data_IF_026131583093
#
_entry.id   IF_026131583093
#
_cell.length_a   1.000
_cell.length_b   1.000
_cell.length_c   1.000
_cell.angle_alpha   90.00
_cell.angle_beta   90.00
_cell.angle_gamma   90.00
#
_symmetry.space_group_name_H-M   'P 1'
#
loop_
_entity.id
_entity.type
_entity.pdbx_description
1 polymer ?
#
# COMPACT_ATOMS: atom_id res chain seq x y z
N UNK A 1 26.86 -7.83 -15.83
CA UNK A 1 26.55 -8.75 -15.55
C UNK A 1 25.35 -9.50 -16.36
N UNK A 2 25.04 -10.02 -17.53
CA UNK A 2 23.84 -10.15 -17.69
C UNK A 2 24.21 -12.09 -16.88
N UNK A 3 23.11 -12.96 -16.51
CA UNK A 3 23.25 -14.05 -15.93
C UNK A 3 22.80 -14.79 -17.39
N UNK A 4 23.58 -15.84 -18.12
CA UNK A 4 23.04 -16.51 -19.19
C UNK A 4 22.43 -17.55 -18.73
N UNK A 5 21.59 -17.62 -17.46
CA UNK A 5 20.56 -19.20 -17.03
C UNK A 5 19.40 -18.69 -17.20
N UNK A 6 18.57 -19.39 -18.04
CA UNK A 6 17.36 -18.81 -18.58
C UNK A 6 16.22 -18.69 -16.99
N UNK A 7 16.68 -19.20 -16.17
CA UNK A 7 15.65 -19.65 -14.48
C UNK A 7 16.32 -18.48 -13.52
N UNK A 8 17.51 -17.41 -14.00
CA UNK A 8 18.03 -16.41 -13.14
C UNK A 8 18.00 -14.79 -13.89
N UNK A 9 16.50 -14.34 -13.38
CA UNK A 9 16.79 -12.78 -13.65
C UNK A 9 17.33 -11.66 -12.57
N UNK A 10 18.51 -10.89 -13.14
CA UNK A 10 18.60 -9.46 -12.45
C UNK A 10 17.92 -8.55 -12.00
N UNK A 11 17.10 -8.23 -11.18
CA UNK A 11 16.44 -7.09 -11.18
C UNK A 11 16.93 -5.88 -12.10
N UNK A 12 16.20 -5.44 -12.87
CA UNK A 12 16.90 -3.83 -13.48
C UNK A 12 17.26 -3.04 -12.24
N UNK A 13 18.34 -2.56 -12.96
CA UNK A 13 18.93 -1.75 -12.37
C UNK A 13 19.35 -0.13 -13.13
N UNK A 14 19.58 1.01 -12.51
CA UNK A 14 20.01 2.37 -12.91
C UNK A 14 20.10 3.66 -12.30
N UNK A 15 21.04 4.46 -12.62
CA UNK A 15 21.60 5.43 -12.08
C UNK A 15 21.07 6.72 -12.74
N UNK A 16 20.22 6.71 -13.78
CA UNK A 16 19.27 7.70 -14.35
C UNK A 16 18.16 7.52 -13.99
N UNK A 17 17.58 8.84 -13.33
CA UNK A 17 16.76 9.29 -12.73
C UNK A 17 15.71 9.70 -13.74
N UNK A 18 15.71 9.41 -14.50
CA UNK A 18 14.94 9.82 -15.70
C UNK A 18 14.17 8.30 -16.40
N UNK A 19 15.26 7.22 -16.11
CA UNK A 19 14.65 6.19 -16.36
C UNK A 19 13.89 5.58 -15.17
N UNK A 20 14.54 5.94 -13.80
CA UNK A 20 13.34 5.55 -12.69
C UNK A 20 12.28 6.04 -12.52
N UNK A 21 12.23 7.26 -12.96
CA UNK A 21 11.01 8.14 -12.92
C UNK A 21 10.18 6.92 -13.80
N UNK A 22 10.58 6.67 -15.20
CA UNK A 22 9.71 6.10 -16.05
C UNK A 22 9.05 4.83 -15.32
N UNK A 23 10.23 3.95 -14.52
CA UNK A 23 9.43 2.95 -13.60
C UNK A 23 8.51 3.29 -13.02
N UNK A 24 8.71 3.93 -12.21
CA UNK A 24 7.99 4.57 -11.41
C UNK A 24 6.26 4.74 -11.78
N UNK A 25 6.17 5.71 -12.81
CA UNK A 25 5.12 5.65 -13.82
C UNK A 25 4.04 4.68 -13.79
N UNK A 26 4.88 3.42 -14.51
CA UNK A 26 4.55 2.05 -14.52
C UNK A 26 4.28 1.33 -13.35
N UNK A 27 4.70 1.74 -12.70
CA UNK A 27 4.47 0.76 -11.19
C UNK A 27 2.95 0.95 -10.68
N UNK A 28 2.87 -0.17 -10.28
CA UNK A 28 1.17 -1.13 -9.73
C UNK A 28 0.56 -1.09 -10.89
N UNK A 29 0.75 -0.84 -12.35
CA UNK A 29 0.05 -1.88 -13.45
C UNK A 29 0.54 -2.96 -13.76
N UNK A 30 1.71 -3.28 -13.68
CA UNK A 30 2.54 -4.30 -13.49
C UNK A 30 2.86 -5.37 -12.57
N UNK A 31 4.22 -5.83 -12.90
CA UNK A 31 4.59 -7.04 -11.63
C UNK A 31 5.36 -6.35 -10.54
N UNK A 32 5.25 -4.81 -10.78
CA UNK A 32 6.11 -4.41 -9.01
C UNK A 32 5.37 -2.82 -8.65
N UNK A 33 5.35 -2.84 -7.19
CA UNK A 33 4.38 -1.78 -6.64
C UNK A 33 5.03 -0.13 -6.59
N UNK A 34 6.66 -0.65 -7.30
CA UNK A 34 7.23 0.96 -7.37
C UNK A 34 9.14 0.75 -7.60
N UNK A 35 9.69 1.52 -7.31
CA UNK A 35 11.47 1.55 -7.37
C UNK A 35 11.81 1.77 -6.12
N UNK A 36 12.99 1.13 -5.64
CA UNK A 36 14.10 0.84 -4.48
C UNK A 36 15.36 1.45 -4.49
N UNK A 37 15.43 3.03 -4.06
CA UNK A 37 16.66 3.43 -4.26
C UNK A 37 17.79 3.27 -2.96
N UNK A 38 18.72 2.56 -3.62
CA UNK A 38 19.88 2.48 -2.68
C UNK A 38 21.32 3.37 -2.75
N UNK A 39 22.09 3.69 -1.76
CA UNK A 39 23.23 4.60 -1.73
C UNK A 39 24.01 3.75 -1.96
N UNK A 40 25.00 4.17 -3.49
CA UNK A 40 25.71 3.23 -4.12
C UNK A 40 26.98 3.17 -3.37
N UNK A 41 27.49 3.90 -2.13
CA UNK A 41 28.52 4.41 -1.60
C UNK A 41 28.31 3.83 0.00
N UNK A 42 27.11 3.01 0.47
CA UNK A 42 26.90 2.18 1.60
C UNK A 42 27.27 0.52 1.48
N UNK A 43 27.62 0.28 2.58
CA UNK A 43 27.87 -1.07 2.52
C UNK A 43 26.31 -1.72 2.87
N UNK A 44 25.82 -2.91 2.55
CA UNK A 44 24.94 -3.89 3.08
C UNK A 44 25.18 -3.47 5.05
N UNK A 45 23.66 -3.19 5.28
CA UNK A 45 23.75 -2.77 6.86
C UNK A 45 22.85 -3.47 7.67
N UNK A 46 22.67 -4.85 8.20
CA UNK A 46 21.79 -6.55 8.26
C UNK A 46 21.03 -5.59 9.58
N UNK A 47 19.63 -5.87 8.90
CA UNK A 47 18.51 -5.98 9.91
C UNK A 47 18.17 -3.88 10.36
N UNK A 48 19.37 -3.10 9.33
CA UNK A 48 18.43 -1.83 9.27
C UNK A 48 17.52 -1.49 7.81
N UNK A 49 16.94 -0.19 8.07
CA UNK A 49 15.97 -0.13 7.04
C UNK A 49 16.86 0.69 6.21
N UNK A 50 18.08 0.56 5.69
CA UNK A 50 18.55 2.12 4.94
C UNK A 50 18.05 2.28 3.29
N UNK A 51 17.29 1.41 2.74
CA UNK A 51 17.11 1.67 1.48
C UNK A 51 15.04 1.83 1.75
N UNK A 52 15.40 3.17 0.59
CA UNK A 52 14.27 3.93 0.24
C UNK A 52 13.05 3.02 -0.90
N UNK A 53 12.07 2.96 -0.62
CA UNK A 53 11.21 2.16 -1.47
C UNK A 53 10.13 3.32 -1.84
N UNK A 54 10.36 3.76 -2.77
CA UNK A 54 9.29 5.03 -3.73
C UNK A 54 8.38 3.93 -4.36
N UNK A 55 7.02 4.53 -3.64
CA UNK A 55 5.96 3.70 -3.82
C UNK A 55 4.65 4.71 -4.26
N UNK A 56 4.11 3.96 -6.16
CA UNK A 56 3.01 5.08 -6.11
C UNK A 56 1.52 4.78 -5.17
N UNK A 57 1.65 5.47 -4.30
CA UNK A 57 0.23 5.88 -3.35
C UNK A 57 -1.45 5.87 -4.14
N UNK A 58 -1.88 4.68 -4.60
CA UNK A 58 -3.42 5.36 -5.15
C UNK A 58 -4.07 5.09 -3.74
N UNK A 59 -4.97 6.28 -3.70
CA UNK A 59 -6.31 6.45 -3.12
C UNK A 59 -7.74 6.14 -4.06
N UNK A 60 -8.55 5.66 -2.98
CA UNK A 60 -10.28 6.44 -3.33
C UNK A 60 -11.39 6.42 -2.30
N UNK A 61 -12.32 7.25 -2.38
CA UNK A 61 -13.35 7.59 -1.14
C UNK A 61 -13.89 6.46 -1.57
N UNK A 62 -14.37 5.36 -0.36
CA UNK A 62 -14.89 4.69 -0.36
C UNK A 62 -16.56 5.19 1.31
N UNK A 63 -17.42 4.34 0.50
CA UNK A 63 -18.27 4.16 1.32
C UNK A 63 -18.86 3.59 2.33
N UNK A 64 -18.63 4.23 3.95
CA UNK A 64 -18.53 2.37 4.70
C UNK A 64 -19.76 2.65 5.04
N UNK A 65 -19.94 1.23 4.33
CA UNK A 65 -20.77 0.03 4.68
C UNK A 65 -21.66 -0.53 5.70
N UNK A 66 -20.31 -0.62 6.35
CA UNK A 66 -20.70 -0.98 8.23
C UNK A 66 -19.48 -0.61 9.34
N UNK A 67 -19.31 -1.75 9.89
CA UNK A 67 -18.42 -1.65 11.20
C UNK A 67 -18.14 -3.15 11.48
N UNK A 68 -17.29 -2.93 12.23
CA UNK A 68 -16.98 -4.27 13.27
C UNK A 68 -16.04 -3.54 15.00
N UNK A 69 -16.51 -4.10 15.69
CA UNK A 69 -15.98 -3.67 17.08
C UNK A 69 -14.33 -4.48 17.22
N UNK A 70 -13.48 -3.98 18.16
CA UNK A 70 -12.67 -4.51 18.34
C UNK A 70 -12.53 -6.52 19.29
N UNK A 71 -11.84 -6.72 19.27
CA UNK A 71 -11.88 -8.13 20.15
C UNK A 71 -12.08 -7.39 21.98
N UNK A 72 -13.62 -7.96 22.24
CA UNK A 72 -13.27 -7.37 23.59
C UNK A 72 -13.90 -6.47 23.97
N UNK A 73 -14.23 -5.17 23.26
CA UNK A 73 -14.16 -3.57 23.39
C UNK A 73 -15.11 -3.41 22.09
N UNK A 74 -16.38 -2.88 23.03
CA UNK A 74 -17.46 -1.93 22.61
C UNK A 74 -16.29 -0.58 21.48
N UNK A 75 -15.88 -0.87 20.75
CA UNK A 75 -15.04 0.39 20.38
C UNK A 75 -14.97 -0.28 18.40
N UNK A 76 -14.65 0.85 17.87
CA UNK A 76 -15.23 0.54 16.62
C UNK A 76 -13.42 -0.30 15.86
N UNK A 77 -13.26 -1.28 15.45
CA UNK A 77 -11.96 -2.26 15.16
C UNK A 77 -11.87 -1.95 13.88
N UNK A 78 -12.52 -2.04 12.68
CA UNK A 78 -12.76 -1.45 11.30
C UNK A 78 -13.61 -1.09 10.90
N UNK A 79 -13.91 -0.30 9.73
CA UNK A 79 -14.74 0.45 9.22
C UNK A 79 -14.47 -0.66 7.47
N UNK A 80 -15.87 -1.18 7.43
CA UNK A 80 -15.99 -1.70 5.94
C UNK A 80 -16.73 -0.89 4.63
N UNK A 81 -15.74 -0.99 3.49
CA UNK A 81 -15.51 -0.26 2.84
C UNK A 81 -16.31 -0.66 1.46
N UNK A 82 -17.09 0.09 0.41
CA UNK A 82 -17.91 -0.39 -0.64
C UNK A 82 -17.31 0.60 -1.55
N UNK A 83 -17.75 0.39 -3.00
CA UNK A 83 -17.88 1.46 -3.87
C UNK A 83 -19.36 1.02 -4.84
N UNK A 84 -20.18 2.31 -5.34
CA UNK A 84 -21.16 1.80 -6.31
C UNK A 84 -20.71 1.51 -7.51
N UNK A 85 -21.11 0.26 -8.11
CA UNK A 85 -21.16 -0.21 -9.23
C UNK A 85 -22.16 0.28 -10.15
N UNK A 86 -21.64 0.19 -11.62
CA UNK A 86 -22.72 0.30 -12.81
C UNK A 86 -24.62 0.11 -12.62
N UNK A 87 -24.62 -0.82 -11.73
CA UNK A 87 -26.05 -1.31 -11.54
C UNK A 87 -26.73 -0.58 -10.12
N UNK A 88 -25.97 0.54 -9.71
CA UNK A 88 -26.23 1.05 -7.93
C UNK A 88 -26.22 0.55 -7.16
N UNK A 89 -25.44 -1.07 -7.35
CA UNK A 89 -25.50 -1.61 -5.88
C UNK A 89 -23.91 -1.12 -5.27
N UNK A 90 -23.63 -1.28 -4.04
CA UNK A 90 -22.79 -1.02 -3.15
C UNK A 90 -21.97 -2.44 -2.99
N UNK A 91 -20.45 -2.70 -4.04
CA UNK A 91 -19.78 -3.78 -3.62
C UNK A 91 -18.87 -3.45 -2.91
N UNK A 92 -18.55 -4.60 -1.85
CA UNK A 92 -17.71 -5.03 -1.15
C UNK A 92 -16.27 -4.37 -1.70
N UNK A 93 -15.40 -3.53 -1.17
CA UNK A 93 -14.31 -3.40 -2.02
C UNK A 93 -12.85 -4.08 -0.59
N UNK A 94 -12.94 -3.95 0.55
CA UNK A 94 -12.15 -3.68 1.57
C UNK A 94 -12.29 -3.43 2.62
N UNK A 95 -11.75 -3.45 3.72
CA UNK A 95 -11.57 -2.67 5.38
C UNK A 95 -10.82 -2.17 5.41
N UNK A 96 -10.61 -1.32 6.43
CA UNK A 96 -9.69 0.06 6.53
C UNK A 96 -9.68 -0.37 8.35
N UNK A 97 -8.31 -0.82 9.47
CA UNK A 97 -8.42 -0.67 11.04
C UNK A 97 -7.67 0.20 11.29
N UNK A 98 -6.60 1.50 10.72
CA UNK A 98 -5.68 2.04 11.17
C UNK A 98 -6.50 3.76 11.51
N UNK A 99 -7.32 3.07 12.89
CA UNK A 99 -8.06 4.10 13.31
C UNK A 99 -7.32 5.02 14.68
N UNK A 100 -6.64 5.91 14.89
CA UNK A 100 -5.87 6.37 15.99
C UNK A 100 -6.81 6.31 17.28
N UNK A 101 -6.25 5.68 18.25
CA UNK A 101 -7.21 5.28 19.52
C UNK A 101 -7.68 6.23 20.40
N UNK A 102 -7.43 7.61 20.35
CA UNK A 102 -8.33 8.72 20.99
C UNK A 102 -9.52 9.12 19.35
N UNK A 103 -9.51 8.68 18.69
CA UNK A 103 -10.43 8.93 17.79
C UNK A 103 -11.56 7.91 18.16
N UNK A 104 -11.44 6.57 18.39
CA UNK A 104 -12.31 5.44 18.08
C UNK A 104 -13.30 5.85 18.99
N UNK A 105 -13.78 6.37 20.07
CA UNK A 105 -14.73 6.45 20.89
C UNK A 105 -15.65 7.66 20.11
N UNK A 106 -15.07 8.81 19.60
CA UNK A 106 -16.04 9.38 18.92
C UNK A 106 -16.39 8.96 17.56
N UNK A 107 -15.89 8.04 16.82
CA UNK A 107 -16.05 7.81 15.47
C UNK A 107 -16.96 6.41 15.86
N UNK A 108 -16.92 5.82 16.93
CA UNK A 108 -18.14 4.85 17.72
C UNK A 108 -19.63 5.39 17.80
N UNK A 109 -19.39 6.32 18.68
CA UNK A 109 -20.73 7.05 18.74
C UNK A 109 -21.27 7.95 17.70
N UNK A 110 -20.29 8.10 16.54
CA UNK A 110 -20.89 8.89 14.89
C UNK A 110 -21.70 7.51 14.68
N UNK A 111 -21.11 6.25 14.54
CA UNK A 111 -21.84 5.36 13.30
C UNK A 111 -22.78 4.08 14.14
N UNK A 112 -22.46 3.86 15.86
CA UNK A 112 -23.82 3.45 16.46
C UNK A 112 -24.96 4.86 16.17
#
# INVERSE_FOLDING_TARGET
ARAENAGLKLSPATTSLATARRWLRGAGRGATDGVVAKALAEPYRPGERTMIKVKRLRTADCVVGGFRYLSGKRQIGSLLLGLYNDRGQLDHVGFTSTIASDERAALTKRLE
#
